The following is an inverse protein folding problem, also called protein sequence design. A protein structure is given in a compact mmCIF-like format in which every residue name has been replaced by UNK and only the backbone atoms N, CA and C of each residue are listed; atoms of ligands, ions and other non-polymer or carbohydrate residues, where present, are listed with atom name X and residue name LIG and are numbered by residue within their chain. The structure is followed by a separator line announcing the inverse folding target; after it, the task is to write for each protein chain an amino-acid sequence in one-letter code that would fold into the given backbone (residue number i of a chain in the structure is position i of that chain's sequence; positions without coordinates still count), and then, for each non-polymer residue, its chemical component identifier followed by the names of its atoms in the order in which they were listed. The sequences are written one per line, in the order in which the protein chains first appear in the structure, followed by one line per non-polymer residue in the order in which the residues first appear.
data_IF_371452424459
#
_entry.id   IF_371452424459
#
_cell.length_a   1.000
_cell.length_b   1.000
_cell.length_c   1.000
_cell.angle_alpha   90.00
_cell.angle_beta   90.00
_cell.angle_gamma   90.00
#
_symmetry.space_group_name_H-M   'P 1'
#
loop_
_entity.id
_entity.type
_entity.pdbx_description
1 polymer ?
#
# COMPACT_ATOMS: atom_id res chain seq x y z
N UNK A 1 -22.83 28.85 13.68
CA UNK A 1 -21.61 27.67 13.98
C UNK A 1 -22.20 26.52 14.07
N UNK A 2 -21.50 25.62 12.55
CA UNK A 2 -22.08 24.19 12.55
C UNK A 2 -21.46 23.36 13.91
N UNK A 3 -22.46 22.38 14.34
CA UNK A 3 -22.13 21.75 15.78
C UNK A 3 -21.28 20.73 15.28
N UNK A 4 -20.07 20.27 14.30
CA UNK A 4 -19.34 19.74 13.89
C UNK A 4 -19.40 18.83 15.31
N UNK A 5 -19.91 17.37 15.04
CA UNK A 5 -19.30 16.12 15.58
C UNK A 5 -18.04 16.00 15.68
N UNK A 6 -17.08 16.12 16.81
CA UNK A 6 -15.83 15.73 17.01
C UNK A 6 -15.39 14.30 16.43
N UNK A 7 -15.05 13.94 15.21
CA UNK A 7 -14.67 12.90 14.62
C UNK A 7 -13.61 12.51 15.37
N UNK A 8 -13.34 11.45 16.18
CA UNK A 8 -12.11 10.95 16.85
C UNK A 8 -11.15 9.96 16.28
N UNK A 9 -12.22 9.62 15.25
CA UNK A 9 -11.23 8.89 14.58
C UNK A 9 -9.97 9.40 12.99
N UNK A 10 -8.99 9.26 12.70
CA UNK A 10 -8.50 9.45 12.42
C UNK A 10 -8.37 8.45 10.65
N UNK A 11 -8.60 9.23 9.86
CA UNK A 11 -8.26 8.15 8.27
C UNK A 11 -7.78 8.27 7.57
N UNK A 12 -7.26 7.24 7.19
CA UNK A 12 -6.17 7.22 5.94
C UNK A 12 -7.20 6.54 4.93
N UNK A 13 -7.07 7.01 3.65
CA UNK A 13 -7.29 6.92 2.24
C UNK A 13 -5.97 6.50 1.86
N UNK A 14 -5.76 4.91 1.52
CA UNK A 14 -4.97 4.32 0.71
C UNK A 14 -5.68 3.76 -0.66
N UNK A 15 -4.41 4.29 -1.51
CA UNK A 15 -4.43 3.94 -3.34
C UNK A 15 -3.29 2.95 -3.53
N UNK A 16 -3.28 1.86 -4.02
CA UNK A 16 -2.36 1.06 -4.03
C UNK A 16 -2.81 0.49 -6.06
N UNK A 17 -1.32 0.23 -6.69
CA UNK A 17 -1.32 -0.24 -8.18
C UNK A 17 -1.64 -2.07 -7.74
N UNK A 18 -1.11 -2.73 -6.85
CA UNK A 18 -1.99 -3.79 -6.63
C UNK A 18 -3.37 -4.19 -6.10
N UNK A 19 -3.60 -4.81 -6.92
CA UNK A 19 -5.47 -5.18 -7.12
C UNK A 19 -5.98 -5.97 -5.69
N UNK A 20 -5.26 -6.85 -5.25
CA UNK A 20 -5.85 -7.67 -4.29
C UNK A 20 -5.40 -8.04 -2.75
N UNK A 21 -4.28 -8.04 -2.85
CA UNK A 21 -3.01 -8.26 -1.71
C UNK A 21 -3.58 -6.50 -0.35
N UNK A 22 -3.28 -5.52 -0.67
CA UNK A 22 -3.69 -4.37 0.27
C UNK A 22 -5.02 -4.19 0.56
N UNK A 23 -6.21 -4.32 -0.13
CA UNK A 23 -7.00 -4.22 1.02
C UNK A 23 -7.11 -5.34 1.56
N UNK A 24 -7.40 -6.96 1.39
CA UNK A 24 -7.40 -8.18 2.34
C UNK A 24 -6.57 -7.45 3.60
N UNK A 25 -4.76 -7.36 3.63
CA UNK A 25 -4.10 -6.94 4.82
C UNK A 25 -5.03 -5.62 5.17
N UNK A 26 -5.05 -4.59 4.97
CA UNK A 26 -5.65 -3.17 5.68
C UNK A 26 -6.83 -3.61 6.60
N UNK A 27 -7.96 -4.56 5.52
CA UNK A 27 -9.16 -4.73 6.03
C UNK A 27 -9.04 -5.61 7.27
N UNK A 28 -7.65 -6.91 7.61
CA UNK A 28 -7.64 -7.49 9.12
C UNK A 28 -7.36 -6.87 10.28
N UNK A 29 -7.07 -5.37 10.47
CA UNK A 29 -6.34 -4.95 10.89
C UNK A 29 -7.59 -3.98 11.61
N UNK A 30 -7.82 -3.54 13.40
CA UNK A 30 -8.53 -3.15 13.77
C UNK A 30 -7.85 -2.03 14.85
N UNK A 31 -7.58 -0.87 14.48
CA UNK A 31 -6.48 0.13 15.46
C UNK A 31 -7.76 0.89 15.89
N UNK A 32 -7.59 1.20 17.02
CA UNK A 32 -8.45 2.28 17.95
C UNK A 32 -7.98 3.76 17.63
N UNK A 33 -8.99 4.52 17.27
CA UNK A 33 -9.03 5.62 16.45
C UNK A 33 -8.64 5.99 15.32
N UNK A 34 -8.55 4.96 14.43
CA UNK A 34 -7.90 5.22 12.80
C UNK A 34 -8.30 3.90 12.08
N UNK A 35 -8.98 4.41 10.73
CA UNK A 35 -9.84 3.61 10.40
C UNK A 35 -8.56 4.13 9.02
N UNK A 36 -8.60 2.37 8.10
CA UNK A 36 -7.89 2.70 6.97
C UNK A 36 -8.57 2.23 5.95
N UNK A 37 -8.97 3.15 4.59
CA UNK A 37 -9.51 3.19 3.12
C UNK A 37 -9.12 2.36 2.28
N UNK A 38 -8.66 1.54 1.59
CA UNK A 38 -8.00 1.10 0.65
C UNK A 38 -9.44 1.41 -0.21
N UNK A 39 -9.10 2.13 -1.50
CA UNK A 39 -9.48 2.97 -2.49
C UNK A 39 -9.48 1.48 -3.81
N UNK A 40 -10.28 1.27 -4.27
CA UNK A 40 -10.17 0.08 -5.00
C UNK A 40 -9.70 0.07 -6.45
N UNK A 41 -9.30 -0.67 -7.09
CA UNK A 41 -8.17 -0.12 -8.40
C UNK A 41 -9.37 -0.27 -9.50
N UNK A 42 -9.58 0.98 -10.05
CA UNK A 42 -10.32 0.84 -11.27
C UNK A 42 -9.79 0.50 -12.64
N UNK A 43 -10.44 -0.21 -13.59
CA UNK A 43 -9.82 -0.62 -15.49
C UNK A 43 -8.27 -1.60 -15.19
N UNK A 44 -7.89 -2.00 -13.88
CA UNK A 44 -6.71 -2.71 -13.93
C UNK A 44 -5.26 -2.21 -14.24
N UNK A 45 -5.34 -0.66 -14.09
CA UNK A 45 -4.38 0.33 -14.98
C UNK A 45 -3.60 0.67 -13.39
N UNK A 46 -2.04 -0.17 -13.81
CA UNK A 46 -1.20 0.37 -12.42
C UNK A 46 -0.31 1.35 -12.49
N UNK A 47 -0.68 2.45 -13.54
CA UNK A 47 0.47 3.55 -13.62
C UNK A 47 0.01 4.08 -12.72
N UNK A 48 1.23 4.52 -11.51
CA UNK A 48 0.88 5.97 -10.59
C UNK A 48 -0.04 7.10 -10.93
N UNK A 49 -0.45 7.44 -11.82
CA UNK A 49 -0.94 8.63 -12.17
C UNK A 49 -2.26 8.21 -12.05
N UNK A 50 -2.79 7.18 -11.93
CA UNK A 50 -3.90 6.58 -11.93
C UNK A 50 -4.43 6.29 -10.56
N UNK A 51 -3.02 5.28 -9.93
CA UNK A 51 -3.60 5.28 -8.44
C UNK A 51 -3.42 7.27 -7.77
N UNK A 52 -3.18 8.28 -8.13
CA UNK A 52 -2.76 9.48 -7.21
C UNK A 52 -4.49 10.04 -7.79
N UNK A 53 -5.00 9.62 -9.28
CA UNK A 53 -6.10 10.36 -9.33
C UNK A 53 -7.29 9.64 -8.79
N UNK A 54 -7.31 8.09 -8.18
CA UNK A 54 -8.16 7.82 -7.71
C UNK A 54 -8.88 8.39 -6.10
N UNK A 55 -7.47 9.13 -5.33
CA UNK A 55 -7.16 9.78 -3.81
C UNK A 55 -7.71 11.15 -4.75
N UNK A 56 -8.05 11.54 -5.51
CA UNK A 56 -9.15 13.15 -6.10
C UNK A 56 -10.63 12.81 -5.11
N UNK A 57 -10.95 12.19 -5.82
CA UNK A 57 -12.44 11.83 -5.08
C UNK A 57 -12.78 12.10 -3.64
N UNK A 58 -11.90 11.52 -2.69
CA UNK A 58 -11.90 11.89 -0.92
C UNK A 58 -11.52 13.12 -0.59
N UNK A 59 -12.88 13.48 0.24
CA UNK A 59 -12.69 14.55 0.93
C UNK A 59 -11.63 14.34 1.94
N UNK A 60 -11.25 15.15 2.82
CA UNK A 60 -10.02 15.05 3.79
C UNK A 60 -10.25 16.08 4.87
N UNK A 61 -10.49 15.38 6.03
CA UNK A 61 -10.48 16.35 7.63
C UNK A 61 -9.40 16.60 7.69
N UNK A 62 -9.40 17.37 8.13
CA UNK A 62 -7.55 18.07 8.84
C UNK A 62 -6.49 17.00 9.34
N UNK A 63 -6.78 16.05 9.78
CA UNK A 63 -6.45 15.23 10.77
C UNK A 63 -6.41 13.79 9.43
N UNK A 64 -6.83 13.95 8.45
CA UNK A 64 -6.91 12.90 7.23
C UNK A 64 -5.62 12.89 6.54
N UNK A 65 -5.39 11.72 6.32
CA UNK A 65 -4.57 11.55 5.28
C UNK A 65 -4.32 10.79 3.82
N UNK A 66 -4.29 10.50 2.93
CA UNK A 66 -4.30 10.06 2.06
C UNK A 66 -2.59 9.63 1.34
N UNK A 67 -2.62 8.46 1.19
CA UNK A 67 -1.46 7.61 0.49
C UNK A 67 -1.43 7.04 -0.62
N UNK A 68 -0.56 7.35 -1.67
CA UNK A 68 -0.26 6.11 -2.44
C UNK A 68 0.87 5.02 -1.86
N UNK A 69 0.52 3.75 -2.30
CA UNK A 69 1.66 2.56 -2.03
C UNK A 69 1.91 2.32 -3.50
N UNK A 70 3.02 2.56 -4.32
CA UNK A 70 3.33 1.67 -5.18
C UNK A 70 4.53 1.35 -4.99
N UNK A 71 4.47 0.29 -5.96
CA UNK A 71 5.64 -0.87 -6.69
C UNK A 71 6.52 -0.28 -7.78
N UNK A 72 7.43 -0.54 -7.66
CA UNK A 72 8.65 -0.45 -8.04
C UNK A 72 8.75 -1.10 -9.52
N UNK A 73 8.54 -2.44 -9.18
CA UNK A 73 8.90 -3.66 -10.60
C UNK A 73 8.69 -3.24 -12.24
N UNK A 74 7.32 -2.65 -11.55
CA UNK A 74 6.98 -2.33 -13.42
C UNK A 74 7.10 -0.90 -13.60
N UNK A 75 8.09 0.17 -12.75
CA UNK A 75 8.66 1.35 -12.94
C UNK A 75 9.73 1.39 -13.74
N UNK A 76 10.58 0.60 -14.08
CA UNK A 76 12.12 0.93 -14.08
C UNK A 76 12.73 0.57 -15.67
N UNK A 77 11.77 0.97 -16.21
CA UNK A 77 12.35 1.64 -17.80
C UNK A 77 11.69 2.46 -18.85
N UNK A 78 12.27 3.37 -19.31
CA UNK A 78 11.88 4.34 -19.90
C UNK A 78 10.64 5.34 -19.64
N UNK A 79 9.97 5.52 -20.61
CA UNK A 79 8.27 6.54 -20.33
C UNK A 79 8.18 6.40 -19.08
N UNK A 80 7.72 4.88 -18.41
CA UNK A 80 7.41 4.51 -17.37
C UNK A 80 7.85 4.90 -15.86
N UNK A 81 9.43 5.21 -16.17
CA UNK A 81 10.20 6.00 -14.93
C UNK A 81 9.51 7.81 -14.49
N UNK A 82 9.66 8.18 -16.13
CA UNK A 82 9.07 9.99 -16.09
C UNK A 82 7.65 10.02 -14.93
N UNK A 83 6.79 8.90 -16.25
CA UNK A 83 5.59 9.08 -15.36
C UNK A 83 5.36 8.59 -13.95
N UNK A 84 6.44 7.93 -13.37
CA UNK A 84 6.14 7.59 -12.37
C UNK A 84 6.87 9.24 -11.76
N UNK A 85 7.88 9.38 -11.62
CA UNK A 85 8.28 10.72 -11.01
C UNK A 85 7.64 11.39 -10.88
N UNK A 86 6.83 12.04 -12.04
CA UNK A 86 5.61 13.18 -12.53
C UNK A 86 4.30 12.90 -11.31
N UNK A 87 4.03 11.43 -11.18
CA UNK A 87 3.15 11.29 -10.42
C UNK A 87 3.43 11.58 -8.95
N UNK A 88 4.51 10.95 -8.22
CA UNK A 88 5.11 11.43 -6.93
C UNK A 88 5.13 12.85 -6.60
N UNK A 89 5.78 13.65 -7.92
CA UNK A 89 5.75 15.55 -7.49
C UNK A 89 4.49 15.73 -7.95
N UNK A 90 3.48 15.15 -8.36
CA UNK A 90 2.06 15.67 -8.31
C UNK A 90 1.36 15.24 -6.90
N UNK A 91 1.84 14.50 -6.51
CA UNK A 91 1.05 13.60 -5.43
C UNK A 91 1.57 14.57 -3.92
N UNK A 92 2.60 14.69 -3.94
CA UNK A 92 3.51 16.06 -3.21
C UNK A 92 2.57 17.50 -3.35
N UNK A 93 2.36 17.45 -4.38
CA UNK A 93 2.00 19.00 -4.62
C UNK A 93 0.42 19.19 -3.85
N UNK A 94 -0.40 17.54 -4.10
CA UNK A 94 -1.96 17.65 -3.52
C UNK A 94 -1.32 17.59 -1.81
N UNK A 95 -0.58 17.05 -1.22
CA UNK A 95 -0.15 16.75 -0.32
C UNK A 95 -0.91 15.15 -0.07
N UNK A 96 -0.78 14.83 -0.86
CA UNK A 96 -0.77 13.05 -1.10
C UNK A 96 0.71 12.69 -0.57
N UNK A 97 0.78 11.75 0.67
CA UNK A 97 1.53 10.47 0.71
C UNK A 97 1.96 9.89 -0.07
N UNK A 98 3.33 9.56 -0.36
CA UNK A 98 4.03 8.32 -1.31
C UNK A 98 4.73 7.23 -0.11
N UNK A 99 4.02 6.23 -0.47
CA UNK A 99 5.25 4.71 -0.01
C UNK A 99 5.71 3.67 -0.67
N UNK A 100 6.82 3.90 -1.13
CA UNK A 100 7.00 2.70 -2.20
C UNK A 100 7.63 1.15 -1.91
N UNK A 101 6.97 0.24 -2.48
CA UNK A 101 7.35 -1.05 -2.25
C UNK A 101 8.67 -1.86 -3.62
N UNK A 102 9.68 -1.72 -2.54
CA UNK A 102 10.68 -2.39 -3.49
C UNK A 102 11.14 -3.80 -3.55
N UNK A 103 10.39 -4.68 -4.10
CA UNK A 103 9.79 -4.63 -5.44
C UNK A 103 8.40 -4.65 -5.14
N UNK A 104 7.52 -5.17 -4.68
CA UNK A 104 6.44 -5.14 -4.53
C UNK A 104 5.51 -5.20 -3.13
N UNK A 105 4.63 -4.90 -3.21
CA UNK A 105 3.27 -4.93 -2.27
C UNK A 105 3.84 -5.92 -1.02
N UNK A 106 4.43 -7.17 -1.72
CA UNK A 106 3.92 -8.31 -0.85
C UNK A 106 5.37 -7.92 0.50
N UNK A 107 6.68 -7.15 0.44
CA UNK A 107 7.58 -6.84 0.93
C UNK A 107 6.85 -6.40 2.53
N UNK A 108 5.54 -5.84 2.80
CA UNK A 108 5.22 -5.56 3.79
C UNK A 108 4.60 -7.10 4.11
N UNK A 109 4.00 -7.67 3.38
CA UNK A 109 3.72 -9.10 4.29
C UNK A 109 4.89 -9.83 4.81
N UNK A 110 6.22 -9.81 4.04
CA UNK A 110 7.02 -10.37 4.26
C UNK A 110 7.71 -10.06 5.86
N UNK A 111 7.71 -8.50 5.68
CA UNK A 111 8.38 -7.95 7.16
C UNK A 111 7.58 -8.10 8.33
N UNK A 112 6.76 -9.22 8.13
CA UNK A 112 5.77 -9.87 9.50
C UNK A 112 6.68 -11.19 9.84
N UNK A 113 7.61 -11.67 8.99
CA UNK A 113 8.52 -13.08 8.77
C UNK A 113 10.06 -12.74 9.47
N UNK A 114 10.50 -11.54 8.95
CA UNK A 114 11.60 -11.21 8.61
C UNK A 114 12.75 -10.00 10.03
N UNK A 115 12.80 -10.95 11.18
CA UNK A 115 13.98 -10.57 11.67
C UNK A 115 15.11 -9.89 11.54
N UNK A 116 15.43 -10.59 10.58
CA UNK A 116 17.18 -10.37 9.81
C UNK A 116 16.44 -9.62 8.50
N UNK A 117 16.56 -7.89 8.13
CA UNK A 117 16.25 -7.00 7.08
C UNK A 117 17.57 -7.24 6.24
N UNK A 118 18.61 -7.67 6.66
CA UNK A 118 19.49 -7.83 5.18
C UNK A 118 19.29 -9.28 4.42
N UNK A 119 17.94 -9.93 4.40
CA UNK A 119 17.57 -10.91 4.01
C UNK A 119 16.96 -9.96 2.76
N UNK A 120 16.30 -8.84 2.98
CA UNK A 120 15.45 -8.27 1.68
C UNK A 120 16.46 -7.66 0.66
N UNK A 121 17.42 -7.32 0.76
CA UNK A 121 18.85 -7.34 -0.09
C UNK A 121 18.59 -8.36 -1.25
N UNK A 122 18.04 -9.49 -0.86
CA UNK A 122 18.08 -10.75 -1.78
C UNK A 122 17.19 -10.55 -2.83
N UNK A 123 16.41 -9.48 -2.38
CA UNK A 123 14.67 -9.44 -2.97
C UNK A 123 14.87 -8.89 -4.19
N UNK A 124 15.28 -9.10 -5.37
CA UNK A 124 15.25 -8.06 -6.64
C UNK A 124 14.00 -8.19 -7.47
N UNK A 125 13.09 -8.88 -7.22
CA UNK A 125 11.33 -9.65 -8.24
C UNK A 125 10.54 -9.69 -7.11
N UNK A 126 9.26 -9.14 -7.39
CA UNK A 126 8.11 -9.54 -6.78
C UNK A 126 7.80 -11.20 -7.03
N UNK A 127 8.52 -11.79 -7.99
CA UNK A 127 8.80 -13.44 -7.81
C UNK A 127 9.43 -13.98 -6.41
N UNK A 128 10.57 -12.83 -6.19
CA UNK A 128 11.55 -13.33 -5.23
C UNK A 128 11.05 -13.43 -4.12
N UNK A 129 10.28 -12.45 -4.09
CA UNK A 129 9.16 -11.89 -2.70
C UNK A 129 8.21 -13.47 -2.04
N UNK A 130 7.45 -13.60 -3.57
CA UNK A 130 6.38 -15.11 -4.06
C UNK A 130 6.77 -16.22 -3.28
N UNK A 131 8.06 -16.26 -3.59
CA UNK A 131 9.18 -17.49 -3.21
C UNK A 131 9.37 -17.81 -2.16
N UNK A 132 10.12 -16.49 -1.35
CA UNK A 132 10.19 -16.65 0.27
C UNK A 132 9.14 -16.93 1.22
N UNK A 133 7.88 -15.90 0.70
CA UNK A 133 6.35 -16.24 1.14
C UNK A 133 5.74 -17.96 1.63
N UNK A 134 6.31 -18.37 0.17
CA UNK A 134 5.51 -19.64 0.19
C UNK A 134 6.69 -20.35 1.33
N UNK A 135 7.95 -20.06 1.14
CA UNK A 135 9.08 -20.83 1.71
C UNK A 135 9.23 -21.11 3.47
N UNK A 136 8.50 -19.44 3.27
CA UNK A 136 8.33 -19.60 4.98
C UNK A 136 6.74 -19.75 5.57
N UNK A 137 5.95 -19.49 4.85
CA UNK A 137 4.40 -19.80 5.04
C UNK A 137 3.28 -20.74 4.69
N UNK A 138 4.45 -21.98 3.76
CA UNK A 138 3.99 -23.25 3.66
C UNK A 138 2.92 -22.75 1.91
N UNK A 139 2.63 -21.60 1.85
CA UNK A 139 1.48 -21.58 0.57
C UNK A 139 1.61 -19.93 0.74
N UNK A 140 1.65 -19.24 -0.66
CA UNK A 140 1.10 -17.77 -0.52
C UNK A 140 0.22 -17.51 -1.48
N UNK A 141 -1.30 -16.82 -1.27
CA UNK A 141 -2.25 -16.61 -2.75
C UNK A 141 -2.24 -14.63 -2.41
N UNK A 142 -2.13 -13.99 -3.26
CA UNK A 142 -2.55 -12.38 -3.07
C UNK A 142 -3.53 -12.38 -3.13
N UNK A 143 -4.26 -13.43 -4.28
CA UNK A 143 -5.96 -13.06 -4.45
C UNK A 143 -6.67 -13.75 -3.17
N UNK A 144 -6.13 -14.03 -1.75
CA UNK A 144 -6.65 -14.65 -1.03
C UNK A 144 -5.35 -15.02 -0.11
N UNK A 145 -5.10 -13.44 0.44
CA UNK A 145 -4.64 -13.61 2.11
C UNK A 145 -4.98 -14.19 2.73
N UNK A 146 -4.18 -14.85 3.79
CA UNK A 146 -4.89 -15.33 4.96
C UNK A 146 -4.45 -14.62 6.09
N UNK A 147 -4.82 -13.51 6.73
CA UNK A 147 -4.81 -12.32 7.95
C UNK A 147 -3.94 -13.34 9.09
N UNK A 148 -4.57 -14.55 9.63
CA UNK A 148 -3.58 -14.96 10.25
C UNK A 148 -2.22 -15.48 10.03
N UNK A 149 -1.83 -15.33 9.06
CA UNK A 149 0.28 -15.43 8.31
C UNK A 149 0.61 -13.92 9.04
N UNK A 150 -0.08 -12.60 9.22
CA UNK A 150 0.27 -11.19 9.20
C UNK A 150 -0.25 -10.75 10.40
N UNK A 151 -0.40 -11.07 12.05
CA UNK A 151 -0.79 -10.53 13.12
C UNK A 151 -0.44 -9.25 13.48
N UNK A 152 -0.67 -8.63 14.27
CA UNK A 152 -0.36 -6.70 14.58
C UNK A 152 0.04 -7.74 15.36
N UNK A 153 1.81 -7.42 15.34
CA UNK A 153 2.66 -7.91 16.65
C UNK A 153 2.69 -6.87 17.29
N UNK A 154 2.46 -7.14 18.78
CA UNK A 154 3.06 -5.70 19.94
C UNK A 154 4.16 -5.62 20.20
N UNK A 155 4.86 -4.73 19.42
CA UNK A 155 6.18 -4.84 19.78
C UNK A 155 6.18 -4.11 21.18
#
# INVERSE_FOLDING_TARGET
MSRGTLRDDRLFYVACDDTYAPKQYFDSFEFPRVKIHVVPTEDGTSVAAHVLKRLEGFECDVDDERWMLLDTDHCLSGTHLRGFLAAIQEARRKGVRVAVSKPCFEVWLLLHHLIDLGRLSAVEQARDVDNMLRELLGEYNKTRVKSEHFPLIAW
#
